data_IF_979114719637
#
_entry.id   IF_979114719637
#
_cell.length_a   1.000
_cell.length_b   1.000
_cell.length_c   1.000
_cell.angle_alpha   90.00
_cell.angle_beta   90.00
_cell.angle_gamma   90.00
#
_symmetry.space_group_name_H-M   'P 1'
#
loop_
_entity.id
_entity.type
_entity.pdbx_description
1 polymer ?
#
# COMPACT_ATOMS: atom_id res chain seq x y z
N UNK A 1 -4.30 25.59 10.13
CA UNK A 1 -3.03 26.10 9.53
C UNK A 1 -2.03 25.33 9.79
N UNK A 2 -1.69 24.06 9.54
CA UNK A 2 -0.23 23.27 9.92
C UNK A 2 0.26 22.44 8.99
N UNK A 3 1.57 23.57 8.15
CA UNK A 3 2.37 23.44 7.42
C UNK A 3 3.06 22.30 7.74
N UNK A 4 3.18 21.53 7.45
CA UNK A 4 4.19 20.04 6.72
C UNK A 4 5.08 20.43 6.15
N UNK A 5 6.72 20.23 6.53
CA UNK A 5 7.57 20.65 6.30
C UNK A 5 7.83 19.90 4.93
N UNK A 6 7.95 20.59 3.60
CA UNK A 6 8.15 20.04 2.32
C UNK A 6 9.55 19.97 2.35
N UNK A 7 9.52 18.30 2.24
CA UNK A 7 11.09 17.64 1.99
C UNK A 7 11.34 17.74 0.46
N UNK A 8 12.28 18.95 0.37
CA UNK A 8 12.35 19.17 -1.03
C UNK A 8 13.01 18.21 -2.00
N UNK A 9 12.72 17.42 -2.49
CA UNK A 9 13.16 16.54 -3.47
C UNK A 9 12.76 16.81 -5.28
N UNK A 10 13.45 18.31 -5.11
CA UNK A 10 13.84 18.51 -6.81
C UNK A 10 15.32 17.97 -7.13
N UNK A 11 14.98 16.98 -7.75
CA UNK A 11 15.40 16.60 -9.16
C UNK A 11 15.67 15.42 -9.63
N UNK A 12 14.53 15.20 -10.60
CA UNK A 12 14.64 13.89 -11.51
C UNK A 12 16.20 13.43 -11.91
N UNK A 13 17.20 12.70 -11.88
CA UNK A 13 18.03 12.64 -12.32
C UNK A 13 17.66 11.74 -14.28
N UNK A 14 18.24 12.60 -14.81
CA UNK A 14 17.76 11.67 -16.15
C UNK A 14 18.60 10.82 -16.93
N UNK A 15 19.60 10.86 -16.09
CA UNK A 15 21.13 10.25 -16.94
C UNK A 15 21.14 8.32 -15.89
N UNK A 16 20.28 7.90 -16.51
CA UNK A 16 19.92 6.34 -16.67
C UNK A 16 22.00 5.58 -17.32
N UNK A 17 22.66 6.05 -16.35
CA UNK A 17 24.06 5.45 -17.15
C UNK A 17 23.98 4.21 -16.09
N UNK A 18 24.57 2.94 -16.90
CA UNK A 18 24.39 1.36 -16.52
C UNK A 18 26.21 1.98 -15.55
N UNK A 19 25.96 2.16 -14.19
CA UNK A 19 27.16 2.47 -13.30
C UNK A 19 27.34 0.89 -13.22
N UNK A 20 28.85 0.32 -14.01
CA UNK A 20 29.52 -0.79 -13.61
C UNK A 20 30.05 -0.56 -12.06
N UNK A 21 29.72 -1.57 -11.61
CA UNK A 21 29.33 -1.36 -9.91
C UNK A 21 30.49 -2.20 -9.96
N UNK A 22 31.72 -1.18 -9.13
CA UNK A 22 32.85 -1.58 -8.87
C UNK A 22 32.65 -2.32 -7.39
N UNK A 23 33.24 -3.52 -7.31
CA UNK A 23 33.03 -4.43 -6.47
C UNK A 23 33.20 -3.78 -5.21
N UNK A 24 33.79 -2.74 -5.03
CA UNK A 24 34.08 -1.81 -3.36
C UNK A 24 32.91 -0.82 -2.72
N UNK A 25 32.24 -0.06 -3.97
CA UNK A 25 31.26 0.25 -3.08
C UNK A 25 29.44 -0.02 -3.78
N UNK A 26 29.16 -0.50 -2.82
CA UNK A 26 27.64 -1.21 -3.00
C UNK A 26 26.68 -0.01 -2.85
N UNK A 27 25.94 0.74 -4.03
CA UNK A 27 24.67 1.27 -3.80
C UNK A 27 23.77 0.95 -3.12
N UNK A 28 22.79 1.77 -1.73
CA UNK A 28 22.00 1.61 -0.64
C UNK A 28 20.95 1.98 -1.92
N UNK A 29 19.89 2.21 -1.39
CA UNK A 29 18.31 2.63 -2.35
C UNK A 29 17.73 2.50 -0.70
N UNK A 30 16.30 3.48 -1.18
CA UNK A 30 15.50 2.92 -0.17
C UNK A 30 14.81 1.92 0.06
N UNK A 31 14.38 1.28 0.56
CA UNK A 31 13.26 0.54 0.09
C UNK A 31 12.70 -0.15 1.60
N UNK A 32 11.09 -0.37 1.68
CA UNK A 32 9.92 -0.89 2.46
C UNK A 32 10.45 -2.16 2.68
N UNK A 33 10.25 -3.11 3.57
CA UNK A 33 9.68 -4.16 3.65
C UNK A 33 8.69 -4.57 3.51
N UNK A 34 8.01 -5.25 2.82
CA UNK A 34 6.76 -5.56 2.67
C UNK A 34 6.63 -6.76 3.12
N UNK A 35 6.98 -7.61 2.64
CA UNK A 35 6.75 -9.02 3.51
C UNK A 35 8.04 -9.71 3.65
N UNK A 36 8.17 -10.90 4.63
CA UNK A 36 9.16 -11.54 4.85
C UNK A 36 8.66 -13.42 5.00
N UNK A 37 9.25 -14.19 4.13
CA UNK A 37 9.16 -15.28 4.52
C UNK A 37 10.11 -16.40 4.72
N UNK A 38 10.16 -17.65 5.77
CA UNK A 38 11.41 -18.54 5.47
C UNK A 38 12.02 -19.04 4.62
N UNK A 39 13.43 -18.94 4.19
CA UNK A 39 14.07 -19.54 2.90
C UNK A 39 15.01 -20.14 3.57
N UNK A 40 14.94 -21.74 2.91
CA UNK A 40 16.14 -22.22 3.69
C UNK A 40 16.14 -22.43 5.35
N UNK A 41 17.00 -23.24 5.75
CA UNK A 41 17.16 -23.27 7.37
C UNK A 41 17.40 -21.80 7.79
N UNK A 42 18.59 -21.20 7.47
CA UNK A 42 18.98 -20.11 8.06
C UNK A 42 18.48 -18.69 7.15
N UNK A 43 17.95 -19.02 6.35
CA UNK A 43 17.60 -17.14 5.51
C UNK A 43 16.37 -16.96 5.45
N UNK A 44 15.81 -15.58 4.43
CA UNK A 44 14.56 -15.63 4.50
C UNK A 44 14.47 -14.55 3.20
N UNK A 45 13.80 -14.63 2.59
CA UNK A 45 13.22 -13.81 0.99
C UNK A 45 12.29 -12.76 2.09
N UNK A 46 12.68 -11.67 1.25
CA UNK A 46 11.97 -10.30 1.62
C UNK A 46 11.83 -9.67 0.07
N UNK A 47 10.00 -9.57 0.41
CA UNK A 47 9.74 -8.96 -0.54
C UNK A 47 9.68 -7.35 -0.30
N UNK A 48 9.86 -6.74 -1.06
CA UNK A 48 10.49 -5.18 -1.16
C UNK A 48 9.77 -4.54 -1.94
N UNK A 49 9.57 -2.94 -1.33
CA UNK A 49 9.13 -2.06 -2.20
C UNK A 49 10.17 -0.51 -2.36
N UNK A 50 10.92 -0.47 -3.51
CA UNK A 50 11.98 0.84 -3.42
C UNK A 50 11.11 1.80 -4.51
N UNK A 51 11.46 2.82 -4.29
CA UNK A 51 11.37 4.16 -5.29
C UNK A 51 11.97 3.72 -6.55
N UNK A 52 13.47 3.53 -6.59
CA UNK A 52 14.19 3.17 -7.88
C UNK A 52 13.67 2.21 -8.28
N UNK A 53 13.63 0.76 -7.71
CA UNK A 53 13.40 -0.34 -8.25
C UNK A 53 11.44 -1.22 -7.92
N UNK A 54 11.07 -0.57 -7.70
CA UNK A 54 9.65 -1.26 -7.91
C UNK A 54 9.71 -1.97 -6.68
N UNK A 55 8.89 -3.25 -7.15
CA UNK A 55 8.80 -4.68 -6.17
C UNK A 55 9.45 -5.48 -6.40
N UNK A 56 10.49 -6.19 -5.37
CA UNK A 56 11.53 -6.53 -5.67
C UNK A 56 11.29 -8.09 -4.24
N UNK A 57 11.88 -8.98 -4.95
CA UNK A 57 12.57 -10.17 -4.18
C UNK A 57 14.14 -10.21 -3.48
N UNK A 58 14.54 -10.29 -2.42
CA UNK A 58 15.75 -9.95 -1.80
C UNK A 58 15.67 -11.12 -0.84
N UNK A 59 17.23 -12.16 -1.08
CA UNK A 59 17.31 -13.18 -0.11
C UNK A 59 18.21 -12.44 0.84
N UNK A 60 17.93 -12.51 2.08
CA UNK A 60 18.24 -11.80 3.30
C UNK A 60 19.49 -13.56 3.62
N UNK A 61 20.71 -13.81 3.49
CA UNK A 61 21.59 -15.01 3.99
C UNK A 61 21.56 -15.06 5.55
N UNK A 62 21.47 -16.41 5.93
CA UNK A 62 21.58 -16.20 7.59
C UNK A 62 20.80 -15.20 8.50
N UNK A 63 20.02 -14.34 8.16
CA UNK A 63 18.81 -13.70 8.40
C UNK A 63 18.47 -14.02 10.34
N UNK A 64 17.97 -15.18 9.94
CA UNK A 64 17.19 -16.17 10.78
C UNK A 64 18.12 -16.90 11.79
N UNK A 65 19.62 -16.51 12.31
CA UNK A 65 20.33 -17.14 13.11
C UNK A 65 20.44 -15.81 14.22
N UNK A 66 20.60 -16.15 15.69
CA UNK A 66 20.11 -15.35 16.78
C UNK A 66 21.19 -14.56 16.75
N UNK A 67 22.50 -14.45 16.13
CA UNK A 67 23.34 -13.57 16.02
C UNK A 67 23.63 -12.95 14.89
N UNK A 68 22.82 -12.92 13.95
CA UNK A 68 22.13 -11.83 12.63
C UNK A 68 22.39 -10.80 12.96
N UNK A 69 23.21 -9.80 12.68
CA UNK A 69 23.03 -8.09 12.48
C UNK A 69 21.84 -7.65 11.76
N UNK A 70 21.67 -8.74 10.93
CA UNK A 70 19.89 -7.65 10.17
C UNK A 70 18.47 -8.44 11.24
N UNK A 71 18.43 -9.71 12.27
CA UNK A 71 17.51 -9.94 12.31
C UNK A 71 16.40 -9.29 13.16
N UNK A 72 16.56 -7.88 13.62
CA UNK A 72 15.78 -6.96 13.83
C UNK A 72 15.39 -6.11 12.79
N UNK A 73 15.74 -5.93 11.57
CA UNK A 73 15.10 -5.26 10.54
C UNK A 73 14.75 -6.00 9.88
N UNK A 74 14.36 -7.34 9.68
CA UNK A 74 13.61 -7.66 8.89
C UNK A 74 11.71 -8.17 8.69
N UNK A 75 11.77 -6.59 9.62
CA UNK A 75 10.08 -7.00 9.61
C UNK A 75 9.16 -6.18 8.97
N UNK A 76 8.02 -6.35 8.63
CA UNK A 76 7.28 -5.57 7.34
C UNK A 76 7.42 -4.23 8.26
N UNK A 77 6.78 -2.54 6.81
CA UNK A 77 6.38 -1.44 7.46
C UNK A 77 7.91 -0.73 7.94
N UNK A 78 9.39 -1.46 7.88
CA UNK A 78 10.73 -0.81 8.20
C UNK A 78 10.88 0.10 6.72
N UNK A 79 11.23 1.48 7.02
CA UNK A 79 11.75 2.32 6.06
C UNK A 79 13.53 1.46 6.44
N UNK A 80 14.26 1.07 5.43
CA UNK A 80 15.68 0.66 5.70
C UNK A 80 16.42 1.22 4.21
N UNK A 81 17.97 1.82 4.21
CA UNK A 81 18.42 1.92 3.02
C UNK A 81 19.05 0.29 2.63
N UNK A 82 18.98 -0.38 1.65
CA UNK A 82 19.45 -1.74 1.42
C UNK A 82 20.02 -1.51 0.08
N UNK A 83 21.38 -2.71 -0.01
CA UNK A 83 22.41 -2.71 -1.03
C UNK A 83 22.11 -4.35 -1.15
N UNK A 84 21.74 -4.95 -2.29
CA UNK A 84 21.94 -5.55 -3.09
C UNK A 84 22.49 -6.17 -4.36
N UNK A 85 23.15 -7.38 -4.89
CA UNK A 85 23.41 -7.80 -6.11
C UNK A 85 22.76 -8.88 -6.64
N UNK A 86 22.92 -9.08 -7.97
CA UNK A 86 22.14 -9.99 -8.61
C UNK A 86 21.32 -9.30 -9.93
N UNK A 87 21.90 -10.34 -11.41
CA UNK A 87 20.72 -9.69 -12.72
C UNK A 87 19.48 -10.61 -12.62
N UNK A 88 19.28 -11.50 -11.57
CA UNK A 88 18.05 -12.51 -11.93
C UNK A 88 16.52 -11.43 -11.01
N UNK A 89 15.58 -12.17 -11.17
CA UNK A 89 14.49 -11.62 -10.12
C UNK A 89 14.74 -11.61 -8.62
N UNK A 90 14.92 -12.74 -8.28
CA UNK A 90 15.49 -12.79 -6.47
C UNK A 90 16.85 -12.42 -6.74
N UNK A 91 17.09 -11.40 -6.17
CA UNK A 91 18.74 -10.59 -5.51
C UNK A 91 19.15 -10.72 -4.47
N UNK A 92 20.08 -10.92 -3.88
CA UNK A 92 20.84 -11.08 -3.19
C UNK A 92 21.29 -10.18 -2.24
N UNK A 93 20.54 -9.72 -0.92
CA UNK A 93 20.77 -8.74 0.06
C UNK A 93 22.41 -8.95 0.87
N UNK A 94 23.11 -7.52 0.34
CA UNK A 94 24.40 -7.28 0.77
C UNK A 94 24.69 -6.72 2.27
N UNK A 95 23.77 -5.26 1.97
CA UNK A 95 23.96 -4.45 3.15
C UNK A 95 22.53 -3.82 3.59
N UNK A 96 22.21 -3.38 4.59
CA UNK A 96 20.93 -2.59 5.23
C UNK A 96 21.50 -2.05 6.44
N UNK A 97 21.06 -0.55 6.20
CA UNK A 97 21.29 0.22 7.33
C UNK A 97 19.96 0.46 7.76
N UNK A 98 19.54 1.04 8.82
CA UNK A 98 18.12 1.49 9.35
C UNK A 98 17.95 2.56 9.24
N UNK A 99 16.82 3.30 8.80
CA UNK A 99 17.05 4.77 9.27
C UNK A 99 15.97 4.75 11.05
N UNK A 100 16.56 5.56 11.56
CA UNK A 100 17.14 5.40 12.83
C UNK A 100 15.33 6.14 13.74
N UNK A 101 14.21 6.12 12.84
CA UNK A 101 13.11 6.91 13.42
C UNK A 101 11.96 6.99 12.20
N UNK A 102 11.42 5.91 12.23
CA UNK A 102 10.31 5.25 11.03
C UNK A 102 8.59 4.64 12.36
N UNK A 103 7.63 5.54 11.89
CA UNK A 103 7.00 5.29 13.03
C UNK A 103 5.82 3.99 13.07
N UNK A 104 6.19 3.16 14.61
CA UNK A 104 5.90 1.57 13.83
C UNK A 104 4.32 1.52 14.25
N UNK A 105 3.86 0.90 13.45
CA UNK A 105 2.21 0.26 13.33
C UNK A 105 2.35 -0.52 14.67
N UNK A 106 1.15 -0.40 15.43
CA UNK A 106 0.94 -0.95 16.77
C UNK A 106 -0.52 -1.22 16.89
N UNK A 107 -1.13 -1.84 17.60
CA UNK A 107 -2.06 -2.85 17.72
C UNK A 107 -3.29 -2.70 16.68
N UNK A 108 -4.50 -2.45 16.02
CA UNK A 108 -5.26 -2.31 15.10
C UNK A 108 -4.49 -2.33 13.72
N UNK A 109 -3.64 -1.16 13.91
CA UNK A 109 -2.81 -0.59 12.72
C UNK A 109 -2.30 -1.23 11.68
N UNK A 110 -1.24 -1.95 12.42
CA UNK A 110 -0.87 -3.33 11.61
C UNK A 110 -1.76 -4.29 10.74
N UNK A 111 -3.07 -4.54 11.17
CA UNK A 111 -4.22 -5.03 9.93
C UNK A 111 -4.16 -4.18 8.71
N UNK A 112 -4.12 -3.24 8.76
CA UNK A 112 -4.35 -1.91 8.13
C UNK A 112 -3.03 -1.81 7.13
N UNK A 113 -2.10 -1.89 7.98
CA UNK A 113 -0.46 -1.92 7.22
C UNK A 113 -0.25 -3.21 6.26
N UNK A 114 -0.88 -4.69 6.39
CA UNK A 114 -0.83 -5.73 6.02
C UNK A 114 -1.94 -5.19 4.92
N UNK A 115 -3.01 -5.36 4.93
CA UNK A 115 -4.21 -4.74 3.83
C UNK A 115 -3.14 -3.87 2.72
N UNK A 116 -2.71 -2.88 2.72
CA UNK A 116 -1.83 -2.00 1.80
C UNK A 116 -0.70 -3.25 1.69
N UNK A 117 0.36 -4.11 2.43
CA UNK A 117 1.48 -4.63 1.89
C UNK A 117 0.47 -5.52 1.00
N UNK A 118 -0.55 -6.18 0.87
CA UNK A 118 -0.99 -7.21 0.16
C UNK A 118 -1.29 -6.20 -1.31
N UNK A 119 -2.33 -5.62 -1.27
CA UNK A 119 -2.48 -4.36 -2.27
C UNK A 119 -1.41 -4.54 -3.27
N UNK A 120 -0.14 -4.04 -3.06
CA UNK A 120 0.86 -3.92 -3.07
C UNK A 120 0.94 -5.47 -4.40
N UNK A 121 1.60 -6.02 -3.07
CA UNK A 121 2.01 -7.62 -4.00
C UNK A 121 0.99 -8.19 -4.89
N UNK A 122 -0.02 -7.85 -4.75
CA UNK A 122 -1.19 -8.58 -5.70
C UNK A 122 -1.60 -7.59 -7.47
N UNK A 123 -1.53 -6.30 -7.39
CA UNK A 123 -1.72 -5.32 -8.25
C UNK A 123 -0.62 -4.47 -9.07
N UNK A 124 0.83 -4.61 -8.05
CA UNK A 124 2.01 -4.23 -8.90
C UNK A 124 2.68 -4.69 -9.74
N UNK A 125 3.01 -4.85 -10.81
CA UNK A 125 4.22 -5.54 -11.41
C UNK A 125 5.70 -5.52 -10.60
N UNK A 126 6.24 -6.90 -10.67
CA UNK A 126 7.83 -6.86 -10.41
C UNK A 126 8.73 -5.99 -10.95
N UNK A 127 9.55 -5.15 -10.55
CA UNK A 127 11.02 -4.93 -10.72
C UNK A 127 10.50 -3.31 -11.51
N UNK A 128 9.23 -3.19 -11.89
CA UNK A 128 8.50 -2.01 -12.15
C UNK A 128 8.98 -0.48 -11.46
N UNK A 129 9.62 0.57 -11.65
CA UNK A 129 9.40 1.45 -10.54
C UNK A 129 8.25 2.21 -10.52
N UNK A 130 7.85 2.79 -9.57
CA UNK A 130 6.79 3.70 -9.30
C UNK A 130 7.27 4.71 -7.99
N UNK A 131 8.27 5.24 -8.43
CA UNK A 131 8.29 7.01 -7.50
C UNK A 131 7.39 7.35 -6.98
N UNK A 132 6.55 7.90 -7.37
CA UNK A 132 5.24 8.60 -6.30
C UNK A 132 4.52 7.33 -5.33
N UNK A 133 4.05 6.34 -5.89
CA UNK A 133 3.65 4.98 -5.09
C UNK A 133 4.37 4.93 -4.09
N UNK A 134 5.93 4.96 -4.06
CA UNK A 134 6.61 4.69 -2.87
C UNK A 134 6.37 5.89 -1.57
N UNK A 135 5.72 7.29 -2.17
CA UNK A 135 5.78 8.10 -1.13
C UNK A 135 4.41 8.04 -0.66
N UNK A 136 3.54 7.87 -1.50
CA UNK A 136 2.19 7.45 -1.17
C UNK A 136 2.05 6.38 -0.16
N UNK A 137 2.65 5.57 -0.30
CA UNK A 137 2.98 4.01 1.19
C UNK A 137 3.18 4.83 2.16
N UNK A 138 4.85 5.51 2.10
CA UNK A 138 5.29 6.23 2.97
C UNK A 138 4.35 6.92 4.45
N UNK A 139 3.71 7.68 3.27
CA UNK A 139 2.94 8.98 4.01
C UNK A 139 1.76 8.38 4.51
N UNK A 140 1.08 7.13 3.90
CA UNK A 140 -0.54 6.85 4.01
C UNK A 140 -0.16 5.94 5.48
N UNK A 141 1.12 5.20 6.04
CA UNK A 141 1.90 4.38 7.15
C UNK A 141 2.31 5.65 8.02
N UNK A 142 2.08 6.64 7.48
CA UNK A 142 2.72 7.57 8.84
C UNK A 142 1.62 8.16 9.32
N UNK A 143 1.09 8.35 8.52
CA UNK A 143 -1.05 8.46 8.88
C UNK A 143 -1.43 7.42 9.77
N UNK A 144 -1.89 6.78 9.16
CA UNK A 144 -2.05 5.90 9.71
C UNK A 144 -1.64 5.03 11.47
N UNK A 145 -0.20 5.27 11.14
CA UNK A 145 0.86 5.20 12.63
C UNK A 145 0.50 6.41 13.76
N UNK A 146 0.14 7.95 13.13
CA UNK A 146 -0.17 8.74 13.93
C UNK A 146 -1.52 8.99 14.43
N UNK A 147 -2.41 8.27 13.96
CA UNK A 147 -4.07 7.93 14.96
C UNK A 147 -4.69 6.89 14.86
N UNK A 148 -5.29 6.44 16.10
CA UNK A 148 -5.86 5.65 16.94
C UNK A 148 -7.51 5.75 16.06
N UNK A 149 -7.72 6.99 15.55
CA UNK A 149 -9.10 7.55 15.19
C UNK A 149 -9.12 6.49 13.78
N UNK A 150 -10.78 5.61 14.15
CA UNK A 150 -11.14 5.07 13.11
C UNK A 150 -11.29 5.82 11.50
N UNK A 151 -11.73 6.54 11.78
CA UNK A 151 -12.36 7.83 10.56
C UNK A 151 -11.21 7.69 10.14
N UNK A 152 -10.03 8.62 10.69
CA UNK A 152 -8.81 9.11 9.88
C UNK A 152 -8.44 7.60 9.35
N UNK A 153 -8.59 6.26 10.09
CA UNK A 153 -7.82 5.24 9.22
C UNK A 153 -8.38 5.10 8.04
N UNK A 154 -9.83 5.15 8.32
CA UNK A 154 -10.89 4.65 7.31
C UNK A 154 -10.30 5.62 5.85
N UNK A 155 -10.28 6.80 6.08
CA UNK A 155 -10.33 7.93 5.10
C UNK A 155 -8.50 7.42 4.67
N UNK A 156 -7.33 7.46 5.38
CA UNK A 156 -6.39 7.17 4.87
C UNK A 156 -5.97 5.77 4.23
N UNK A 157 -6.86 4.73 4.06
CA UNK A 157 -6.95 3.65 3.21
C UNK A 157 -7.43 3.97 1.87
N UNK A 158 -9.14 4.97 2.06
CA UNK A 158 -9.44 5.46 0.70
C UNK A 158 -8.61 6.27 -0.06
N UNK A 159 -7.97 7.07 0.45
CA UNK A 159 -6.59 7.85 -0.24
C UNK A 159 -6.09 7.06 -0.74
N UNK A 160 -5.43 6.05 0.12
CA UNK A 160 -4.56 4.94 -0.62
C UNK A 160 -4.95 4.33 -1.56
N UNK A 161 -5.91 3.79 -1.52
CA UNK A 161 -6.14 3.07 -2.89
C UNK A 161 -6.77 3.54 -3.91
N UNK A 162 -7.15 4.95 -3.99
CA UNK A 162 -7.72 5.93 -4.93
C UNK A 162 -6.11 6.07 -5.82
N UNK A 163 -5.01 6.43 -4.97
CA UNK A 163 -3.89 6.52 -5.41
C UNK A 163 -2.92 5.87 -6.09
N UNK A 164 -3.15 4.56 -4.91
CA UNK A 164 -2.66 3.14 -5.58
C UNK A 164 -3.45 2.67 -7.57
N UNK A 165 -4.36 3.03 -7.26
CA UNK A 165 -5.23 2.83 -8.54
C UNK A 165 -4.86 3.53 -9.57
N UNK A 166 -5.03 4.98 -9.04
CA UNK A 166 -4.40 5.86 -10.93
C UNK A 166 -2.64 5.82 -10.74
N UNK A 167 -2.24 5.50 -9.72
CA UNK A 167 -0.86 5.19 -10.09
C UNK A 167 -0.35 3.92 -11.07
N UNK A 168 -1.47 3.20 -11.22
CA UNK A 168 -1.29 1.67 -12.23
C UNK A 168 -1.85 2.33 -12.95
N UNK A 169 -2.11 3.62 -13.55
CA UNK A 169 -3.04 3.54 -15.00
C UNK A 169 -4.45 2.76 -14.95
N UNK A 170 -5.37 2.04 -13.88
CA UNK A 170 -6.85 1.78 -13.35
C UNK A 170 -7.21 3.16 -12.90
N UNK A 171 -7.11 4.45 -13.20
CA UNK A 171 -6.93 5.78 -12.88
C UNK A 171 -8.98 5.96 -13.20
N UNK A 172 -9.80 6.87 -12.66
CA UNK A 172 -10.61 7.36 -12.92
C UNK A 172 -10.91 8.16 -14.06
N UNK A 173 -10.44 7.34 -15.47
CA UNK A 173 -10.86 7.85 -16.58
C UNK A 173 -12.30 8.07 -16.44
N UNK A 174 -12.61 9.45 -16.32
CA UNK A 174 -14.15 10.46 -16.84
C UNK A 174 -13.89 10.84 -18.00
N UNK A 175 -14.74 10.32 -18.90
CA UNK A 175 -14.74 10.63 -20.46
C UNK A 175 -16.07 12.08 -20.14
N UNK A 176 -16.04 12.33 -18.93
CA UNK A 176 -17.25 13.40 -18.65
C UNK A 176 -17.04 13.61 -16.89
N UNK A 177 -17.57 15.24 -16.95
CA UNK A 177 -17.65 15.96 -15.57
C UNK A 177 -18.15 14.96 -14.95
N UNK A 178 -17.80 14.81 -13.68
CA UNK A 178 -18.79 14.21 -12.64
C UNK A 178 -19.69 15.36 -11.77
N UNK A 179 -21.01 15.33 -11.75
CA UNK A 179 -21.95 16.11 -11.05
C UNK A 179 -22.58 15.54 -9.88
N UNK A 180 -21.82 16.37 -8.80
CA UNK A 180 -22.28 16.04 -7.36
C UNK A 180 -23.84 15.24 -7.02
N UNK A 181 -24.47 15.91 -7.61
CA UNK A 181 -26.13 15.53 -7.45
C UNK A 181 -26.58 14.47 -8.18
N UNK A 182 -25.57 13.45 -9.13
CA UNK A 182 -25.82 12.40 -10.33
C UNK A 182 -25.39 11.06 -9.10
N UNK A 183 -26.00 10.13 -9.48
CA UNK A 183 -25.51 8.55 -9.23
C UNK A 183 -24.66 8.06 -10.51
N UNK A 184 -23.47 7.47 -9.96
CA UNK A 184 -22.34 7.11 -10.73
C UNK A 184 -22.53 5.63 -10.08
N UNK A 185 -21.39 4.46 -11.22
CA UNK A 185 -20.65 3.57 -10.63
C UNK A 185 -19.97 2.92 -11.46
N UNK A 186 -18.77 1.95 -11.19
CA UNK A 186 -17.95 1.44 -11.88
C UNK A 186 -18.25 0.09 -13.07
N UNK A 187 -18.11 0.08 -13.80
CA UNK A 187 -18.17 -0.56 -15.53
C UNK A 187 -16.74 -1.26 -15.39
N UNK A 188 -16.93 -1.93 -15.84
CA UNK A 188 -15.22 -2.86 -16.26
C UNK A 188 -15.14 -2.85 -17.53
N UNK A 189 -13.84 -1.93 -17.49
CA UNK A 189 -12.99 -1.90 -18.69
C UNK A 189 -13.55 -0.45 -19.65
N UNK A 190 -14.32 0.02 -18.73
CA UNK A 190 -14.98 1.76 -18.91
C UNK A 190 -14.27 2.48 -18.67
N UNK A 191 -14.59 2.09 -16.94
CA UNK A 191 -14.35 2.81 -15.81
C UNK A 191 -15.71 3.64 -15.18
N UNK A 192 -15.71 4.60 -14.30
CA UNK A 192 -15.99 5.58 -13.61
C UNK A 192 -17.62 6.28 -14.16
N UNK A 193 -19.08 5.51 -14.64
CA UNK A 193 -20.04 6.02 -15.72
C UNK A 193 -21.37 6.10 -14.24
N UNK A 194 -22.00 6.93 -15.61
CA UNK A 194 -23.26 7.58 -14.58
C UNK A 194 -24.55 6.22 -14.79
N UNK A 195 -25.11 6.18 -13.52
CA UNK A 195 -25.70 5.13 -13.07
C UNK A 195 -26.90 4.41 -13.97
N UNK A 196 -26.65 5.42 -14.99
CA UNK A 196 -28.04 4.70 -16.06
C UNK A 196 -27.66 3.96 -16.98
N UNK A 197 -25.85 4.07 -17.14
CA UNK A 197 -25.54 3.38 -18.14
C UNK A 197 -24.99 2.08 -17.64
N UNK A 198 -25.40 1.69 -16.51
CA UNK A 198 -24.61 0.30 -15.37
C UNK A 198 -25.29 -0.50 -16.03
N UNK A 199 -25.11 -1.57 -16.56
CA UNK A 199 -25.81 -3.16 -17.12
C UNK A 199 -25.49 -3.99 -15.82
N UNK A 200 -26.53 -4.02 -14.94
CA UNK A 200 -26.59 -5.39 -14.13
C UNK A 200 -27.08 -4.94 -12.78
N UNK A 201 -27.73 -5.77 -11.87
CA UNK A 201 -28.79 -5.35 -10.33
C UNK A 201 -27.59 -5.09 -9.32
N UNK A 202 -26.48 -6.13 -9.67
CA UNK A 202 -25.61 -5.84 -8.46
C UNK A 202 -23.97 -4.77 -7.97
N UNK A 203 -24.36 -3.68 -9.26
CA UNK A 203 -23.44 -2.96 -9.67
C UNK A 203 -23.77 -1.83 -8.31
N UNK A 204 -22.48 -1.61 -7.68
CA UNK A 204 -21.86 -0.43 -6.45
C UNK A 204 -22.74 1.13 -7.15
N UNK A 205 -23.90 1.63 -6.45
CA UNK A 205 -24.16 2.57 -6.81
C UNK A 205 -23.98 3.71 -5.81
N UNK A 206 -23.29 5.11 -6.35
CA UNK A 206 -22.64 5.72 -5.16
C UNK A 206 -22.68 7.22 -5.73
N UNK A 207 -22.94 8.47 -4.97
CA UNK A 207 -23.49 9.78 -5.59
C UNK A 207 -22.02 10.93 -6.07
N UNK A 208 -22.10 11.22 -7.07
CA UNK A 208 -21.03 12.11 -7.48
C UNK A 208 -20.31 12.98 -6.53
N UNK A 209 -20.92 13.76 -5.54
CA UNK A 209 -20.44 13.90 -4.62
C UNK A 209 -19.65 13.22 -3.67
N UNK A 210 -19.66 11.52 -3.51
CA UNK A 210 -18.73 11.31 -2.78
C UNK A 210 -17.57 10.78 -3.70
N UNK A 211 -17.75 10.77 -5.29
CA UNK A 211 -16.39 10.80 -5.75
C UNK A 211 -15.70 11.90 -6.13
N UNK A 212 -16.21 12.94 -6.47
CA UNK A 212 -15.26 14.24 -5.92
C UNK A 212 -14.63 14.45 -4.93
N UNK A 213 -15.18 13.73 -3.34
CA UNK A 213 -14.58 14.02 -2.24
C UNK A 213 -13.81 13.11 -2.36
N UNK A 214 -13.64 11.90 -2.99
CA UNK A 214 -12.43 10.72 -2.91
C UNK A 214 -11.50 10.73 -4.13
N UNK A 215 -11.66 12.06 -4.93
CA UNK A 215 -10.33 12.72 -6.14
C UNK A 215 -9.99 13.54 -5.34
N UNK A 216 -10.36 14.33 -4.65
CA UNK A 216 -10.20 15.47 -3.47
C UNK A 216 -9.48 15.48 -2.71
N UNK A 217 -9.70 13.66 -2.11
CA UNK A 217 -9.39 12.93 -0.83
C UNK A 217 -9.26 14.10 0.37
N UNK A 218 -11.00 14.62 0.39
CA UNK A 218 -11.55 15.47 1.83
C UNK A 218 -12.94 14.72 1.76
N UNK A 219 -13.18 14.18 2.95
CA UNK A 219 -14.46 13.39 3.30
C UNK A 219 -15.31 14.31 4.25
N UNK A 220 -15.94 14.66 4.18
CA UNK A 220 -16.95 16.01 4.81
C UNK A 220 -17.99 15.17 5.53
N UNK A 221 -18.40 14.10 5.30
CA UNK A 221 -19.63 12.97 5.60
C UNK A 221 -19.29 11.50 6.01
N UNK A 222 -19.73 10.93 7.01
CA UNK A 222 -19.71 9.64 6.83
C UNK A 222 -20.10 8.48 5.77
N UNK A 223 -21.01 9.62 5.14
CA UNK A 223 -22.20 8.84 4.01
C UNK A 223 -21.08 8.80 2.79
N UNK A 224 -19.79 9.92 2.54
CA UNK A 224 -18.90 10.07 1.49
C UNK A 224 -18.42 8.64 1.46
N UNK A 225 -17.40 8.41 3.02
CA UNK A 225 -16.56 7.60 3.21
C UNK A 225 -17.23 6.13 3.02
N UNK A 226 -18.68 5.90 3.40
CA UNK A 226 -18.93 4.86 3.75
C UNK A 226 -18.99 4.36 1.88
N UNK A 227 -19.49 5.18 1.27
CA UNK A 227 -19.52 5.18 -0.52
C UNK A 227 -18.20 4.99 -1.47
N UNK A 228 -17.52 5.74 -0.80
CA UNK A 228 -15.73 5.52 -1.21
C UNK A 228 -15.03 4.21 -1.28
N UNK A 229 -15.72 3.44 0.14
CA UNK A 229 -15.32 2.51 0.86
C UNK A 229 -15.79 1.30 -0.47
N UNK A 230 -17.14 1.24 -0.72
CA UNK A 230 -18.42 0.25 -1.61
C UNK A 230 -17.66 0.76 -2.77
N UNK A 231 -17.57 1.47 -3.37
CA UNK A 231 -16.89 1.60 -5.00
C UNK A 231 -15.23 1.00 -4.98
N UNK A 232 -14.53 1.69 -3.96
CA UNK A 232 -12.94 0.94 -4.12
C UNK A 232 -13.03 -0.16 -3.87
N UNK A 233 -13.72 -0.84 -3.21
CA UNK A 233 -14.47 -2.10 -2.96
C UNK A 233 -14.43 -3.04 -4.01
N UNK A 234 -15.56 -2.51 -5.04
CA UNK A 234 -15.65 -3.34 -5.91
C UNK A 234 -14.60 -2.77 -7.33
N UNK A 235 -13.84 -2.11 -7.34
CA UNK A 235 -13.05 -1.52 -8.67
C UNK A 235 -12.15 -2.74 -7.90
N UNK A 236 -11.35 -2.55 -7.30
CA UNK A 236 -10.24 -3.64 -6.35
C UNK A 236 -10.81 -4.92 -6.57
N UNK A 237 -11.90 -5.25 -6.12
CA UNK A 237 -11.98 -6.43 -6.88
C UNK A 237 -12.36 -7.30 -8.19
N UNK A 238 -12.26 -6.17 -9.13
CA UNK A 238 -12.43 -6.73 -10.22
C UNK A 238 -10.70 -6.61 -10.74
N UNK A 239 -9.94 -5.94 -10.24
CA UNK A 239 -8.68 -5.85 -10.42
C UNK A 239 -7.71 -7.27 -10.31
N UNK A 240 -7.98 -7.47 -8.34
CA UNK A 240 -7.59 -8.70 -7.77
C UNK A 240 -8.46 -10.07 -8.41
N UNK A 241 -9.44 -9.84 -9.44
CA UNK A 241 -9.42 -11.00 -9.57
C UNK A 241 -10.39 -11.98 -8.46
N UNK A 242 -10.24 -13.17 -8.64
CA UNK A 242 -11.23 -14.24 -7.88
C UNK A 242 -10.45 -14.72 -6.79
N UNK A 243 -9.12 -14.49 -6.32
CA UNK A 243 -8.21 -14.91 -5.36
C UNK A 243 -8.77 -13.80 -3.93
N UNK A 244 -9.51 -14.01 -2.90
CA UNK A 244 -9.77 -12.78 -1.78
C UNK A 244 -8.50 -12.69 -1.30
N UNK A 245 -8.66 -11.22 -0.99
CA UNK A 245 -7.55 -10.69 0.54
C UNK A 245 -7.12 -11.18 1.24
N UNK A 246 -6.66 -12.04 1.87
CA UNK A 246 -6.32 -12.15 3.47
C UNK A 246 -6.11 -11.58 3.89
N UNK A 247 -5.96 -10.53 3.87
CA UNK A 247 -5.43 -9.33 4.94
C UNK A 247 -7.41 -9.06 5.89
N UNK A 248 -8.07 -9.22 4.47
CA UNK A 248 -9.49 -8.89 5.17
C UNK A 248 -10.09 -9.52 5.99
N UNK A 249 -9.39 -10.82 6.03
CA UNK A 249 -9.79 -11.88 7.03
C UNK A 249 -9.69 -11.52 9.08
N UNK A 250 -8.45 -10.19 8.95
CA UNK A 250 -7.97 -10.43 10.08
C UNK A 250 -8.76 -9.16 10.88
N UNK A 251 -9.63 -8.58 9.75
CA UNK A 251 -10.17 -8.10 10.70
C UNK A 251 -12.05 -8.49 11.21
N UNK A 252 -12.17 -9.61 10.71
CA UNK A 252 -13.18 -10.58 11.16
C UNK A 252 -12.99 -11.37 12.74
N UNK A 253 -12.06 -11.48 12.75
CA UNK A 253 -11.17 -12.58 14.37
C UNK A 253 -12.14 -12.04 15.46
N UNK A 254 -12.36 -10.89 15.72
CA UNK A 254 -12.50 -9.71 16.66
C UNK A 254 -14.28 -9.38 16.82
N UNK A 255 -14.49 -9.52 16.29
CA UNK A 255 -16.40 -9.92 16.62
C UNK A 255 -17.09 -11.05 17.46
N UNK A 256 -16.29 -12.10 17.55
CA UNK A 256 -16.45 -13.20 18.25
C UNK A 256 -16.61 -13.26 19.81
N UNK A 257 -15.02 -12.01 20.34
CA UNK A 257 -14.67 -12.11 21.79
C UNK A 257 -15.16 -11.20 22.19
N UNK A 258 -16.17 -10.66 22.39
CA UNK A 258 -16.95 -9.58 23.12
C UNK A 258 -18.53 -9.94 23.41
N UNK A 259 -18.63 -11.31 23.43
CA UNK A 259 -20.33 -11.54 24.10
C UNK A 259 -19.87 -12.72 25.06
N UNK A 260 -19.19 -12.72 25.98
CA UNK A 260 -19.00 -13.97 26.98
C UNK A 260 -18.17 -13.52 27.86
N UNK A 261 -18.63 -11.99 28.31
CA UNK A 261 -18.34 -11.65 30.04
C UNK A 261 -19.98 -10.41 29.93
N UNK A 262 -20.91 -10.94 30.40
CA UNK A 262 -22.18 -10.99 31.45
C UNK A 262 -22.81 -11.99 31.57
N UNK A 263 -22.54 -12.76 32.87
CA UNK A 263 -23.98 -14.04 33.55
C UNK A 263 -22.51 -14.28 34.78
N UNK A 264 -22.24 -13.75 34.95
CA UNK A 264 -22.36 -13.41 36.59
C UNK A 264 -22.30 -12.75 38.05
N UNK A 265 -23.41 -12.36 38.44
CA UNK A 265 -24.02 -11.87 39.30
C UNK A 265 -25.15 -12.76 40.06
#
# INVERSE_FOLDING_TARGET
>A
MTSWPCRKWDTCNPDFVLRETNINNIVLYEAYIIHSRPFRDSSAILDCLSAEHGLMSVVAKGVKKPRSRWHSYVQPFMLLQMGWIGKSELKTLTQVEAQTLYPKLTGPNIKLGLYINELLVRLCAEMDPHPQLFQIYDATLTKIAASDDAVVQEMSLREFEYQLLAELGYGFDLEKEIMPELLYGFEPGVGVVEAKILRGPEQVVVSGASILALQQQQFSTAAQLLEAKKLMRSILSYYLGNKPLQSRKLFYTQRTSKSTNDLSS
#
